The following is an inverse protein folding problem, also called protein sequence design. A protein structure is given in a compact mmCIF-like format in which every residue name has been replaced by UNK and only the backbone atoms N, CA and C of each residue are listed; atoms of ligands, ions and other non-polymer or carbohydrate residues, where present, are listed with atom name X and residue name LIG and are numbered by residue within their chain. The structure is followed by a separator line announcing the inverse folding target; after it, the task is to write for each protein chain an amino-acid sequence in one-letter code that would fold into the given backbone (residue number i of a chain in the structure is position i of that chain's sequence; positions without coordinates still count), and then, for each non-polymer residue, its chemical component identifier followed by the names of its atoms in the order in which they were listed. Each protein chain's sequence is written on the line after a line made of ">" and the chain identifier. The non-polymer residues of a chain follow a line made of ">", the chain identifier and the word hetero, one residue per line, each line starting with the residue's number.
data_IF_223137830387
#
_entry.id   IF_223137830387
#
_cell.length_a   1.000
_cell.length_b   1.000
_cell.length_c   1.000
_cell.angle_alpha   90.00
_cell.angle_beta   90.00
_cell.angle_gamma   90.00
#
_symmetry.space_group_name_H-M   'P 1'
#
loop_
_entity.id
_entity.type
_entity.pdbx_description
1 polymer ?
#
# COMPACT_ATOMS: atom_id res chain seq x y z
N UNK A 1 8.23 -11.81 -52.24
CA UNK A 1 8.14 -11.92 -51.25
C UNK A 1 8.53 -10.85 -50.18
N UNK A 2 7.39 -10.08 -49.25
CA UNK A 2 7.81 -9.11 -48.42
C UNK A 2 7.83 -9.17 -46.93
N UNK A 3 9.22 -8.36 -47.19
CA UNK A 3 9.91 -8.16 -45.79
C UNK A 3 9.25 -7.36 -44.77
N UNK A 4 8.27 -6.24 -45.35
CA UNK A 4 7.40 -5.21 -44.95
C UNK A 4 6.73 -5.42 -43.92
N UNK A 5 6.22 -6.85 -44.60
CA UNK A 5 4.75 -7.06 -43.52
C UNK A 5 5.26 -7.94 -42.38
N UNK A 6 6.05 -8.54 -42.35
CA UNK A 6 6.53 -9.39 -41.15
C UNK A 6 7.05 -8.14 -40.04
N UNK A 7 7.72 -6.90 -40.42
CA UNK A 7 8.11 -6.22 -39.23
C UNK A 7 6.98 -5.39 -38.62
N UNK A 8 5.63 -5.15 -39.45
CA UNK A 8 4.60 -4.75 -38.85
C UNK A 8 3.78 -5.13 -38.16
N UNK A 9 3.83 -6.32 -38.24
CA UNK A 9 3.00 -7.63 -37.46
C UNK A 9 3.80 -7.65 -35.86
N UNK A 10 5.20 -8.16 -36.38
CA UNK A 10 5.80 -7.89 -34.90
C UNK A 10 5.88 -6.87 -33.79
N UNK A 11 5.51 -5.75 -34.13
CA UNK A 11 5.52 -4.71 -33.44
C UNK A 11 3.94 -4.68 -32.97
N UNK A 12 3.01 -4.70 -33.91
CA UNK A 12 1.76 -4.85 -33.18
C UNK A 12 1.64 -6.24 -32.09
N UNK A 13 2.03 -7.13 -31.89
CA UNK A 13 2.26 -8.47 -31.19
C UNK A 13 2.65 -7.97 -29.44
N UNK A 14 3.99 -7.37 -29.87
CA UNK A 14 4.66 -6.77 -28.04
C UNK A 14 3.76 -5.73 -27.63
N UNK A 15 3.20 -5.03 -28.60
CA UNK A 15 2.18 -4.21 -27.73
C UNK A 15 0.82 -4.72 -26.85
N UNK A 16 0.19 -5.69 -27.92
CA UNK A 16 -1.14 -6.66 -27.37
C UNK A 16 -0.22 -7.03 -26.38
N UNK A 17 0.18 -8.36 -26.22
CA UNK A 17 1.04 -8.71 -24.93
C UNK A 17 1.56 -7.66 -23.67
N UNK A 18 2.12 -6.65 -24.33
CA UNK A 18 2.06 -6.01 -22.71
C UNK A 18 1.25 -5.71 -21.89
N UNK A 19 -0.16 -4.89 -23.08
CA UNK A 19 -1.39 -4.69 -22.37
C UNK A 19 -2.42 -6.09 -21.55
N UNK A 20 -1.79 -6.98 -22.17
CA UNK A 20 -2.42 -8.26 -21.90
C UNK A 20 -1.78 -8.41 -20.46
N UNK A 21 -0.39 -8.07 -20.09
CA UNK A 21 0.38 -8.59 -18.87
C UNK A 21 -0.53 -7.53 -17.91
N UNK A 22 -0.70 -6.29 -18.31
CA UNK A 22 -1.20 -5.23 -17.40
C UNK A 22 -2.61 -5.83 -16.57
N UNK A 23 -3.71 -6.30 -17.35
CA UNK A 23 -4.64 -7.10 -16.58
C UNK A 23 -4.57 -7.76 -15.86
N UNK A 24 -3.21 -8.75 -15.64
CA UNK A 24 -2.83 -9.61 -15.03
C UNK A 24 -2.96 -9.32 -13.27
N UNK A 25 -3.70 -9.44 -12.94
CA UNK A 25 -3.36 -8.50 -11.27
C UNK A 25 -2.54 -9.01 -10.03
N UNK A 26 -1.81 -8.71 -9.36
CA UNK A 26 -0.56 -9.17 -8.28
C UNK A 26 -1.37 -10.38 -7.74
N UNK A 27 -2.41 -10.05 -7.39
CA UNK A 27 -3.09 -10.81 -6.36
C UNK A 27 -3.17 -12.48 -6.89
N UNK A 28 -2.78 -12.57 -8.11
CA UNK A 28 -2.63 -14.15 -8.52
C UNK A 28 -1.12 -14.65 -8.04
N UNK A 29 -0.22 -13.75 -8.17
CA UNK A 29 1.00 -13.86 -7.63
C UNK A 29 1.07 -14.67 -5.73
N UNK A 30 0.51 -13.88 -5.22
CA UNK A 30 0.34 -14.02 -3.99
C UNK A 30 -0.84 -15.02 -3.49
N UNK A 31 -1.87 -15.32 -3.78
CA UNK A 31 -2.53 -16.76 -3.72
C UNK A 31 -1.49 -18.20 -4.52
N UNK A 32 -0.47 -18.11 -5.65
CA UNK A 32 -0.14 -18.99 -6.00
C UNK A 32 1.11 -19.35 -5.11
N UNK A 33 1.86 -18.37 -4.08
CA UNK A 33 2.70 -18.15 -2.56
C UNK A 33 4.17 -17.44 -3.73
N UNK A 34 4.40 -16.75 -4.78
CA UNK A 34 5.42 -16.15 -5.74
C UNK A 34 5.79 -14.99 -4.86
N UNK A 35 4.94 -14.39 -3.87
CA UNK A 35 4.89 -13.24 -3.02
C UNK A 35 4.43 -13.89 -2.13
N UNK A 36 4.80 -12.85 -1.18
CA UNK A 36 4.12 -13.54 0.34
C UNK A 36 2.98 -12.31 0.77
N UNK A 37 1.94 -12.93 1.29
CA UNK A 37 0.88 -12.13 1.55
C UNK A 37 1.42 -11.20 2.36
N UNK A 38 0.82 -9.89 2.44
CA UNK A 38 0.91 -8.66 3.20
C UNK A 38 0.33 -8.86 4.85
N UNK A 39 -0.07 -9.99 5.42
CA UNK A 39 -0.50 -10.17 6.56
C UNK A 39 -1.79 -9.68 6.69
N UNK A 40 -2.11 -9.89 8.04
CA UNK A 40 -3.58 -9.53 8.33
C UNK A 40 -4.19 -7.75 8.26
N UNK A 41 -4.67 -7.65 7.76
CA UNK A 41 -5.41 -5.78 7.77
C UNK A 41 -4.67 -4.75 9.11
N UNK A 42 -5.10 -5.62 10.05
CA UNK A 42 -4.59 -4.94 11.56
C UNK A 42 -3.30 -4.78 11.61
N UNK A 43 -2.05 -5.85 10.93
CA UNK A 43 -0.78 -5.32 10.55
C UNK A 43 -0.53 -4.93 9.79
N UNK A 44 -1.08 -4.67 9.17
CA UNK A 44 -0.72 -3.39 8.06
C UNK A 44 -0.70 -2.26 8.56
N UNK A 45 -1.77 -1.86 9.19
CA UNK A 45 -2.25 -0.47 9.92
C UNK A 45 -1.85 -0.62 11.02
N UNK A 46 -0.83 -1.63 11.50
CA UNK A 46 -0.28 -1.02 12.80
C UNK A 46 1.28 -0.55 12.19
N UNK A 47 2.11 -1.29 11.23
CA UNK A 47 3.20 -0.76 10.57
C UNK A 47 2.87 0.24 9.64
N UNK A 48 1.70 0.84 9.52
CA UNK A 48 1.55 1.88 8.82
C UNK A 48 1.54 3.02 10.18
N UNK A 49 1.28 2.92 10.81
CA UNK A 49 1.20 4.04 12.38
C UNK A 49 2.67 4.07 13.05
N UNK A 50 3.13 2.71 13.16
CA UNK A 50 4.65 2.82 13.80
C UNK A 50 5.64 3.50 12.50
N UNK A 51 5.34 3.64 11.11
CA UNK A 51 6.01 3.90 10.51
C UNK A 51 5.47 5.29 9.87
N UNK A 52 4.78 6.02 10.58
CA UNK A 52 3.65 7.54 10.07
C UNK A 52 5.11 8.48 10.51
N UNK A 53 6.02 9.12 9.29
CA UNK A 53 6.53 10.54 9.97
C UNK A 53 5.96 11.42 10.84
N UNK A 54 5.11 11.76 10.98
CA UNK A 54 4.60 12.08 11.94
C UNK A 54 3.58 11.42 12.96
N UNK A 55 3.87 11.34 13.60
CA UNK A 55 3.61 9.87 15.04
C UNK A 55 2.48 11.08 15.80
N UNK A 56 1.59 10.28 16.42
CA UNK A 56 0.91 10.31 17.20
C UNK A 56 1.04 10.92 18.85
N UNK A 57 0.31 12.03 19.43
CA UNK A 57 1.20 12.44 20.83
C UNK A 57 1.40 11.17 21.79
N UNK A 58 0.90 9.96 21.56
CA UNK A 58 0.87 9.32 22.65
C UNK A 58 1.72 8.05 21.98
N UNK A 59 2.83 7.94 21.15
CA UNK A 59 3.50 7.27 20.34
C UNK A 59 5.28 7.96 19.97
N UNK A 60 5.36 9.07 19.95
CA UNK A 60 6.22 10.02 20.05
C UNK A 60 5.79 11.43 20.06
N UNK A 61 7.05 12.33 19.99
CA UNK A 61 7.53 13.62 20.73
C UNK A 61 6.32 14.58 19.08
N UNK A 62 5.79 15.48 19.30
CA UNK A 62 4.81 15.77 18.80
C UNK A 62 5.63 17.01 18.39
N UNK A 63 6.21 17.24 16.58
CA UNK A 63 6.75 18.06 16.34
C UNK A 63 5.65 18.86 15.43
N UNK A 64 5.49 20.10 15.87
CA UNK A 64 4.25 20.90 15.60
C UNK A 64 4.71 21.67 14.38
N UNK A 65 5.96 21.04 13.81
CA UNK A 65 6.56 22.19 12.61
C UNK A 65 6.80 21.60 11.31
N UNK A 66 6.58 19.99 11.36
CA UNK A 66 7.04 19.00 10.22
C UNK A 66 5.78 19.04 9.50
N UNK A 67 4.79 18.50 10.05
CA UNK A 67 3.38 18.22 9.82
C UNK A 67 2.61 19.34 8.73
N UNK A 68 2.24 19.09 7.64
CA UNK A 68 1.31 19.56 6.69
C UNK A 68 0.23 20.42 7.59
N UNK A 69 -0.01 21.86 6.75
CA UNK A 69 -0.79 22.95 7.24
C UNK A 69 -2.51 22.12 8.09
N UNK A 70 -2.93 20.88 7.03
CA UNK A 70 -4.08 20.71 7.61
C UNK A 70 -4.06 19.44 8.33
N UNK A 71 -3.30 19.18 8.93
CA UNK A 71 -2.98 17.92 9.67
C UNK A 71 -2.13 17.93 10.91
N UNK A 72 -1.56 19.42 11.03
CA UNK A 72 -1.03 19.39 12.52
C UNK A 72 -1.63 18.83 13.47
N UNK A 73 -3.29 19.16 13.67
CA UNK A 73 -3.91 18.70 14.63
C UNK A 73 -4.10 16.76 14.92
N UNK A 74 -3.79 16.43 15.56
CA UNK A 74 -4.26 14.84 15.47
C UNK A 74 -5.57 14.75 15.50
N UNK A 75 -6.13 13.10 15.29
CA UNK A 75 -7.29 12.91 15.26
C UNK A 75 -8.08 12.70 17.12
N UNK A 76 -9.07 13.29 17.56
CA UNK A 76 -9.64 13.35 18.76
C UNK A 76 -9.63 11.64 18.99
N UNK A 77 -9.21 12.23 20.49
CA UNK A 77 -9.13 10.69 21.06
C UNK A 77 -9.72 9.94 21.59
N UNK A 78 -11.07 9.73 21.36
CA UNK A 78 -12.36 8.98 20.72
C UNK A 78 -11.58 7.72 19.68
N UNK A 79 -11.72 8.76 18.59
CA UNK A 79 -11.20 7.68 17.38
C UNK A 79 -9.84 6.95 17.82
N UNK A 80 -9.13 7.68 18.08
CA UNK A 80 -7.66 7.05 18.23
C UNK A 80 -7.89 5.69 19.29
N UNK A 81 -8.49 6.12 20.09
CA UNK A 81 -8.81 4.64 21.15
C UNK A 81 -9.60 3.78 20.24
N UNK A 82 -10.41 4.11 19.40
CA UNK A 82 -11.20 3.18 18.71
C UNK A 82 -9.92 2.44 17.62
N UNK A 83 -9.30 3.06 16.69
CA UNK A 83 -7.87 2.80 16.11
C UNK A 83 -7.39 2.06 16.68
N UNK A 84 -6.67 2.37 18.23
CA UNK A 84 -5.62 1.27 19.03
C UNK A 84 -6.09 -0.11 19.24
N UNK A 85 -7.15 -0.09 19.47
CA UNK A 85 -8.46 -1.34 19.72
C UNK A 85 -8.23 -2.50 18.39
N UNK A 86 -8.47 -1.61 17.80
CA UNK A 86 -8.58 -1.95 15.97
C UNK A 86 -7.23 -2.57 15.58
N UNK A 87 -6.32 -1.89 15.86
CA UNK A 87 -5.15 -1.84 14.82
C UNK A 87 -4.26 -2.83 15.45
N UNK A 88 -4.07 -2.57 17.16
CA UNK A 88 -2.93 -3.50 18.07
C UNK A 88 -3.83 -4.11 18.78
N UNK A 89 -4.28 -5.00 18.95
CA UNK A 89 -5.41 -5.75 19.45
C UNK A 89 -4.17 -6.79 20.71
N UNK A 90 -2.85 -6.92 20.25
CA UNK A 90 -2.42 -7.61 21.41
C UNK A 90 -1.66 -6.59 22.20
N UNK A 91 -1.78 -5.24 22.37
CA UNK A 91 -1.15 -4.24 23.20
C UNK A 91 -2.29 -3.93 24.14
N UNK A 92 -3.79 -4.61 24.18
CA UNK A 92 -4.63 -4.69 25.28
C UNK A 92 -4.31 -4.68 26.72
N UNK A 93 -4.02 -4.67 27.34
CA UNK A 93 -3.89 -5.19 28.80
C UNK A 93 -4.79 -6.40 29.53
#
# INVERSE_FOLDING_TARGET
>A
MDARINRRCLCGGVWLALAMTGLMGCQSLVNRGWVAPPGPMNYQQANAVVHDPFPQADIGPDDNSMRPPDYQNPLALPVRNQMKNQVTPWLLP
#
